data_IF_351866230362
#
_entry.id   IF_351866230362
#
_cell.length_a   1.000
_cell.length_b   1.000
_cell.length_c   1.000
_cell.angle_alpha   90.00
_cell.angle_beta   90.00
_cell.angle_gamma   90.00
#
_symmetry.space_group_name_H-M   'P 1'
#
loop_
_entity.id
_entity.type
_entity.pdbx_description
1 polymer ?
#
# COMPACT_ATOMS: atom_id res chain seq x y z
N UNK A 1 -10.33 7.94 5.94
CA UNK A 1 -10.48 6.02 5.49
C UNK A 1 -9.27 5.60 4.81
N UNK A 2 -8.25 4.88 5.06
CA UNK A 2 -7.29 4.52 4.77
C UNK A 2 -7.01 2.97 3.91
N UNK A 3 -6.64 2.59 2.73
CA UNK A 3 -6.76 1.30 1.90
C UNK A 3 -5.67 0.65 2.01
N UNK A 4 -5.03 -0.54 2.75
CA UNK A 4 -4.12 -1.31 2.19
C UNK A 4 -4.78 -2.42 2.90
N UNK A 5 -4.82 -3.48 2.17
CA UNK A 5 -5.87 -4.84 2.64
C UNK A 5 -4.47 -5.66 1.99
N UNK A 6 -3.74 -6.68 3.10
CA UNK A 6 -2.72 -7.46 2.69
C UNK A 6 -2.95 -8.65 1.75
N UNK A 7 -1.97 -8.51 1.19
CA UNK A 7 -1.25 -10.43 0.41
C UNK A 7 -2.32 -11.02 -0.99
N UNK A 8 -2.13 -11.07 -1.78
CA UNK A 8 -1.64 -9.88 -2.38
C UNK A 8 -1.63 -8.82 -2.74
N UNK A 9 -0.86 -7.95 -3.46
CA UNK A 9 -1.00 -6.36 -3.65
C UNK A 9 -2.51 -6.30 -3.73
N UNK A 10 -3.29 -5.49 -4.04
CA UNK A 10 -4.38 -5.55 -4.98
C UNK A 10 -4.34 -4.79 -6.65
N UNK A 11 -4.64 -5.22 -7.44
CA UNK A 11 -4.15 -4.96 -8.44
C UNK A 11 -5.08 -4.08 -9.32
N UNK A 12 -6.57 -4.02 -8.73
CA UNK A 12 -7.54 -3.21 -8.84
C UNK A 12 -7.50 -1.80 -7.67
N UNK A 13 -6.65 -1.64 -6.58
CA UNK A 13 -6.43 -0.57 -6.02
C UNK A 13 -6.69 0.71 -6.06
N UNK A 14 -6.06 1.30 -7.46
CA UNK A 14 -6.44 2.61 -7.81
C UNK A 14 -8.13 2.60 -8.15
N UNK A 15 -8.67 1.69 -9.16
CA UNK A 15 -9.58 1.74 -9.74
C UNK A 15 -11.27 1.76 -7.87
N UNK A 16 -10.60 0.90 -7.11
CA UNK A 16 -11.07 0.97 -6.03
C UNK A 16 -11.33 2.48 -4.81
N UNK A 17 -9.74 2.82 -5.67
CA UNK A 17 -10.18 4.82 -4.80
C UNK A 17 -10.53 5.27 -5.72
N UNK A 18 -10.17 5.62 -6.74
CA UNK A 18 -11.65 6.22 -7.49
C UNK A 18 -12.99 5.95 -7.64
N UNK A 19 -13.28 4.78 -7.45
CA UNK A 19 -14.31 4.54 -6.88
C UNK A 19 -15.33 5.25 -5.63
N UNK A 20 -14.67 4.96 -4.17
CA UNK A 20 -14.86 5.49 -3.46
C UNK A 20 -14.64 7.53 -3.62
N UNK A 21 -13.88 7.74 -4.02
CA UNK A 21 -13.79 9.10 -4.50
C UNK A 21 -14.64 9.82 -5.08
N UNK A 22 -15.47 8.99 -5.91
CA UNK A 22 -16.49 9.81 -6.78
C UNK A 22 -17.97 9.12 -6.17
N UNK A 23 -18.19 7.88 -5.63
CA UNK A 23 -19.06 7.42 -4.81
C UNK A 23 -19.51 8.19 -3.94
N UNK A 24 -18.37 9.01 -2.89
CA UNK A 24 -18.56 9.82 -1.74
C UNK A 24 -18.44 10.98 -1.41
N UNK A 25 -17.34 11.37 -2.42
CA UNK A 25 -16.62 12.59 -2.58
C UNK A 25 -15.81 13.29 -1.46
N UNK A 26 -15.26 12.09 -1.00
CA UNK A 26 -14.31 11.39 0.03
C UNK A 26 -12.33 11.62 -0.24
N UNK A 27 -11.63 12.29 -0.24
CA UNK A 27 -10.32 12.11 -0.13
C UNK A 27 -9.91 10.44 0.47
N UNK A 28 -9.53 9.59 -0.85
CA UNK A 28 -8.81 8.25 -0.21
C UNK A 28 -7.22 8.28 0.10
N UNK A 29 -6.52 7.89 0.83
CA UNK A 29 -5.28 7.82 1.19
C UNK A 29 -4.99 6.32 1.26
N UNK A 30 -3.65 5.96 0.13
CA UNK A 30 -3.30 4.36 0.21
C UNK A 30 -2.69 4.02 1.82
N UNK A 31 -2.85 3.16 1.95
CA UNK A 31 -2.53 2.34 3.70
C UNK A 31 -2.45 4.02 4.86
N UNK A 32 -2.87 3.10 6.18
CA UNK A 32 -2.97 3.86 7.32
C UNK A 32 -1.76 3.47 8.14
N UNK A 33 -1.45 2.44 7.86
CA UNK A 33 -0.42 1.59 8.43
C UNK A 33 1.01 0.68 7.68
N UNK A 34 2.46 0.99 8.37
CA UNK A 34 3.34 0.51 7.78
C UNK A 34 3.43 -0.48 7.03
N UNK A 35 3.56 -0.95 6.26
CA UNK A 35 4.58 -2.44 5.11
C UNK A 35 5.15 -2.89 6.14
N UNK A 36 4.65 -4.31 6.90
CA UNK A 36 5.40 -5.66 7.81
C UNK A 36 7.00 -5.33 7.44
N UNK A 37 8.08 -5.75 7.19
CA UNK A 37 9.25 -6.19 7.27
C UNK A 37 9.58 -7.05 5.76
N UNK A 38 8.63 -8.65 7.03
CA UNK A 38 8.66 -9.81 6.33
C UNK A 38 7.99 -9.43 4.80
N UNK A 39 6.43 -8.60 4.72
CA UNK A 39 6.04 -8.33 3.35
C UNK A 39 6.87 -7.53 2.73
N UNK A 40 7.55 -6.46 3.09
CA UNK A 40 8.48 -5.83 2.01
C UNK A 40 9.75 -7.04 1.21
N UNK A 41 10.04 -7.40 2.40
CA UNK A 41 10.82 -8.13 1.70
C UNK A 41 10.43 -9.59 0.42
N UNK A 42 9.76 -10.21 0.72
CA UNK A 42 9.40 -11.05 -0.51
C UNK A 42 8.23 -10.63 -1.50
N UNK A 43 7.85 -9.27 -1.57
CA UNK A 43 7.32 -8.68 -2.56
C UNK A 43 8.46 -7.61 -3.13
N UNK A 44 9.40 -7.36 -2.37
CA UNK A 44 10.43 -6.96 -3.49
C UNK A 44 11.32 -7.98 -4.02
N UNK A 45 11.76 -9.36 -3.39
CA UNK A 45 12.11 -10.57 -4.26
C UNK A 45 11.58 -10.95 -5.80
N UNK A 46 10.28 -10.33 -5.42
CA UNK A 46 9.12 -10.85 -6.39
C UNK A 46 9.18 -10.02 -7.17
N UNK A 47 9.85 -8.56 -7.20
CA UNK A 47 9.19 -7.67 -8.47
C UNK A 47 7.86 -7.25 -8.29
N UNK A 48 7.19 -7.29 -7.11
CA UNK A 48 5.93 -6.83 -6.81
C UNK A 48 6.05 -5.36 -7.05
N UNK A 49 6.76 -4.51 -6.45
CA UNK A 49 6.62 -2.89 -6.20
C UNK A 49 7.33 -2.40 -8.13
N UNK A 50 7.79 -3.25 -9.58
CA UNK A 50 8.75 -3.37 -10.06
C UNK A 50 7.84 -2.17 -10.55
N UNK A 51 7.63 -0.53 -11.20
CA UNK A 51 6.70 -0.41 -12.70
C UNK A 51 5.75 0.25 -10.94
N UNK A 52 5.22 1.56 -12.16
CA UNK A 52 4.13 2.36 -12.11
C UNK A 52 3.06 1.54 -11.78
N UNK A 53 2.23 1.62 -10.57
CA UNK A 53 1.34 2.85 -9.97
C UNK A 53 1.83 2.44 -8.43
N UNK A 54 3.38 1.56 -8.46
CA UNK A 54 3.32 0.86 -6.64
C UNK A 54 4.59 1.83 -5.97
N UNK A 55 5.19 2.82 -6.87
CA UNK A 55 6.18 3.69 -6.11
C UNK A 55 5.32 5.39 -5.41
N UNK A 56 4.36 5.45 -5.55
CA UNK A 56 3.43 6.07 -5.56
C UNK A 56 2.48 5.86 -4.35
N UNK A 57 1.71 4.77 -4.50
CA UNK A 57 1.04 3.88 -3.68
C UNK A 57 1.77 3.43 -2.40
N UNK A 58 2.92 2.77 -2.49
CA UNK A 58 3.24 2.47 -1.40
C UNK A 58 4.38 3.97 -0.47
N UNK A 59 4.52 4.71 -0.83
CA UNK A 59 4.67 5.52 -0.52
C UNK A 59 4.58 6.40 1.33
N UNK A 60 3.54 6.41 0.84
CA UNK A 60 2.61 6.85 2.28
C UNK A 60 2.83 5.77 3.41
N UNK A 61 3.34 4.41 3.08
CA UNK A 61 3.12 3.61 4.62
C UNK A 61 5.08 2.87 3.99
N UNK A 62 5.38 3.20 3.46
CA UNK A 62 6.77 2.94 3.60
C UNK A 62 7.76 3.76 4.63
N UNK A 63 7.88 3.47 5.95
CA UNK A 63 8.01 3.43 7.24
C UNK A 63 9.70 2.98 7.27
N UNK A 64 9.86 3.88 8.22
CA UNK A 64 11.39 3.32 8.80
C UNK A 64 11.85 1.74 8.92
N UNK A 65 12.36 1.47 8.85
CA UNK A 65 12.87 -0.53 9.49
C UNK A 65 12.66 -0.49 11.06
N UNK A 66 12.43 0.32 11.74
CA UNK A 66 12.74 -0.23 13.06
C UNK A 66 11.16 0.08 13.20
N UNK A 67 10.35 0.96 12.51
CA UNK A 67 9.14 0.83 12.23
C UNK A 67 8.26 -0.56 11.97
N UNK A 68 9.08 -0.94 10.38
CA UNK A 68 8.94 -2.03 9.98
C UNK A 68 8.47 -3.02 10.80
N UNK A 69 9.57 -3.17 11.74
CA UNK A 69 10.21 -4.42 12.81
C UNK A 69 9.00 -4.29 13.19
N UNK A 70 8.78 -3.56 13.86
CA UNK A 70 7.86 -3.30 15.21
C UNK A 70 6.61 -3.97 14.58
N UNK A 71 6.01 -3.93 14.00
CA UNK A 71 4.58 -3.97 13.21
C UNK A 71 4.70 -5.36 12.76
N UNK A 72 5.65 -6.56 12.65
CA UNK A 72 5.73 -7.20 11.74
C UNK A 72 4.89 -8.79 11.94
#
# INVERSE_FOLDING_TARGET
>A
TGLIVGYPPCPYIEDFRHFIEARYGLQVVYGTHPIPEKYLKVHTELGTWDGSPWDSITEPTMADEETRLAYD
#
